data_IF_618375988974
#
_entry.id   IF_618375988974
#
_cell.length_a   1.000
_cell.length_b   1.000
_cell.length_c   1.000
_cell.angle_alpha   90.00
_cell.angle_beta   90.00
_cell.angle_gamma   90.00
#
_symmetry.space_group_name_H-M   'P 1'
#
loop_
_entity.id
_entity.type
_entity.pdbx_description
1 polymer ?
#
# COMPACT_ATOMS: atom_id res chain seq x y z
N UNK A 1 92.07 23.42 31.13
CA UNK A 1 92.32 22.32 31.00
C UNK A 1 91.23 21.67 29.68
N UNK A 2 91.95 21.02 29.56
CA UNK A 2 91.08 20.07 28.39
C UNK A 2 90.02 20.04 27.56
N UNK A 3 90.35 20.67 26.17
CA UNK A 3 89.15 20.60 25.02
C UNK A 3 89.16 19.20 24.45
N UNK A 4 88.19 18.88 24.20
CA UNK A 4 87.65 17.41 23.11
C UNK A 4 86.47 17.97 22.41
N UNK A 5 86.82 18.60 21.01
CA UNK A 5 85.46 18.71 20.32
C UNK A 5 85.33 16.89 19.61
N UNK A 6 84.11 16.40 19.75
CA UNK A 6 84.13 15.42 18.23
C UNK A 6 82.90 16.26 17.38
N UNK A 7 83.84 15.60 16.43
CA UNK A 7 83.15 16.08 14.74
C UNK A 7 81.98 15.51 14.57
N UNK A 8 80.95 16.53 13.76
CA UNK A 8 79.62 15.98 13.08
C UNK A 8 80.00 15.36 11.74
N UNK A 9 79.52 14.11 12.09
CA UNK A 9 79.70 13.00 10.95
C UNK A 9 77.93 13.37 10.21
N UNK A 10 78.05 14.23 9.19
CA UNK A 10 76.79 14.36 8.10
C UNK A 10 76.72 13.05 7.54
N UNK A 11 75.07 12.60 7.38
CA UNK A 11 75.07 11.65 6.46
C UNK A 11 73.86 11.93 6.05
N UNK A 12 73.79 12.29 4.15
CA UNK A 12 73.33 12.69 3.47
C UNK A 12 72.59 11.22 3.29
N UNK A 13 71.04 10.99 3.26
CA UNK A 13 70.31 10.45 3.25
C UNK A 13 69.49 10.75 1.61
N UNK A 14 70.02 10.05 0.72
CA UNK A 14 69.38 10.07 -0.61
C UNK A 14 68.19 9.59 -0.35
N UNK A 15 67.23 10.23 -1.09
CA UNK A 15 65.94 9.87 -0.93
C UNK A 15 65.42 9.69 -2.72
N UNK A 16 65.45 8.98 -2.51
CA UNK A 16 64.96 8.12 -3.94
C UNK A 16 63.74 8.14 -3.99
N UNK A 17 62.87 9.01 -4.77
CA UNK A 17 62.39 9.55 -5.16
C UNK A 17 61.37 8.41 -6.09
N UNK A 18 60.63 7.42 -5.48
CA UNK A 18 60.38 6.15 -6.62
C UNK A 18 59.15 6.89 -7.12
N UNK A 19 59.40 7.52 -8.62
CA UNK A 19 58.67 7.52 -9.31
C UNK A 19 57.56 6.68 -10.01
N UNK A 20 56.23 5.93 -9.20
CA UNK A 20 55.52 5.87 -10.33
C UNK A 20 55.39 5.89 -11.61
N UNK A 21 55.70 4.90 -12.50
CA UNK A 21 55.40 5.48 -13.90
C UNK A 21 53.63 5.33 -14.37
N UNK A 22 53.96 7.01 -14.31
CA UNK A 22 52.09 7.73 -14.98
C UNK A 22 51.48 6.42 -15.95
N UNK A 23 50.76 6.08 -15.21
CA UNK A 23 49.26 4.42 -15.92
C UNK A 23 49.31 5.16 -17.12
N UNK A 24 49.26 4.39 -18.13
CA UNK A 24 48.84 4.98 -19.35
C UNK A 24 47.06 4.75 -19.62
N UNK A 25 46.83 6.16 -19.66
CA UNK A 25 45.03 6.68 -19.71
C UNK A 25 44.58 5.73 -19.66
N UNK A 26 44.57 5.17 -21.05
CA UNK A 26 43.61 4.15 -22.14
C UNK A 26 43.66 2.63 -20.84
N UNK A 27 44.61 2.20 -20.41
CA UNK A 27 44.61 1.42 -19.31
C UNK A 27 44.33 1.61 -18.15
N UNK A 28 43.78 2.96 -17.72
CA UNK A 28 43.14 3.05 -16.86
C UNK A 28 42.08 3.25 -16.81
N UNK A 29 40.98 3.76 -18.19
CA UNK A 29 39.47 3.76 -18.70
C UNK A 29 39.14 2.23 -18.76
N UNK A 30 40.60 1.62 -19.41
CA UNK A 30 40.13 0.18 -19.52
C UNK A 30 39.38 -0.83 -18.14
N UNK A 31 40.42 -0.32 -16.82
CA UNK A 31 40.17 -1.15 -16.24
C UNK A 31 38.74 -0.44 -14.72
N UNK A 32 38.59 1.17 -15.24
CA UNK A 32 37.86 1.31 -14.91
C UNK A 32 36.35 0.80 -15.41
N UNK A 33 36.09 1.06 -16.54
CA UNK A 33 34.88 0.35 -17.20
C UNK A 33 34.85 -1.22 -17.07
N UNK A 34 35.84 -2.37 -16.97
CA UNK A 34 35.62 -3.49 -16.13
C UNK A 34 34.95 -3.47 -14.71
N UNK A 35 35.78 -2.72 -14.09
CA UNK A 35 34.65 -2.41 -12.55
C UNK A 35 33.29 -2.31 -12.62
N UNK A 36 33.12 -1.36 -13.49
CA UNK A 36 31.78 -0.66 -13.38
C UNK A 36 30.50 -1.73 -14.48
N UNK A 37 31.49 -2.42 -15.14
CA UNK A 37 30.75 -3.56 -15.71
C UNK A 37 30.10 -4.38 -14.74
N UNK A 38 32.09 -4.87 -13.84
CA UNK A 38 31.70 -5.96 -12.60
C UNK A 38 30.82 -5.62 -11.62
N UNK A 39 30.36 -4.44 -11.07
CA UNK A 39 29.60 -3.68 -9.99
C UNK A 39 27.96 -3.96 -11.14
N UNK A 40 27.39 -3.07 -12.26
CA UNK A 40 26.82 -3.49 -13.01
C UNK A 40 26.27 -5.09 -12.56
N UNK A 41 26.61 -5.59 -13.13
CA UNK A 41 26.73 -7.75 -13.13
C UNK A 41 25.96 -7.91 -11.71
N UNK A 42 26.39 -7.26 -10.87
CA UNK A 42 26.34 -7.77 -9.21
C UNK A 42 24.90 -6.83 -9.11
N UNK A 43 24.49 -6.06 -9.70
CA UNK A 43 23.29 -5.30 -9.11
C UNK A 43 22.24 -5.90 -10.23
N UNK A 44 22.46 -6.23 -11.58
CA UNK A 44 21.69 -6.95 -12.25
C UNK A 44 21.44 -8.44 -11.69
N UNK A 45 22.02 -9.11 -10.96
CA UNK A 45 21.95 -10.38 -10.37
C UNK A 45 20.64 -10.51 -8.81
N UNK A 46 21.06 -8.99 -8.25
CA UNK A 46 20.46 -8.61 -7.42
C UNK A 46 18.44 -8.44 -7.66
N UNK A 47 18.77 -7.77 -8.64
CA UNK A 47 17.26 -7.62 -9.05
C UNK A 47 16.66 -8.62 -10.02
N UNK A 48 17.15 -9.54 -10.73
CA UNK A 48 17.19 -10.88 -11.11
C UNK A 48 16.57 -11.78 -9.91
N UNK A 49 17.19 -11.91 -8.47
CA UNK A 49 16.72 -12.82 -7.71
C UNK A 49 15.49 -11.38 -6.78
N UNK A 50 15.58 -10.65 -7.03
CA UNK A 50 14.00 -9.67 -6.43
C UNK A 50 13.28 -10.33 -7.33
N UNK A 51 13.12 -10.40 -8.54
CA UNK A 51 12.25 -10.53 -9.32
C UNK A 51 11.74 -12.09 -9.21
N UNK A 52 12.73 -13.25 -8.89
CA UNK A 52 12.24 -13.98 -8.75
C UNK A 52 11.45 -14.54 -7.85
N UNK A 53 11.49 -13.52 -7.24
CA UNK A 53 10.73 -14.13 -5.58
C UNK A 53 9.44 -13.05 -5.32
N UNK A 54 9.16 -12.72 -6.71
CA UNK A 54 8.21 -11.08 -6.57
C UNK A 54 7.95 -10.24 -5.58
N UNK A 55 9.51 -9.75 -5.54
CA UNK A 55 9.52 -8.62 -4.45
C UNK A 55 10.13 -7.54 -5.68
N UNK A 56 8.61 -7.01 -6.16
CA UNK A 56 8.50 -6.06 -7.10
C UNK A 56 9.12 -4.58 -6.89
N UNK A 57 8.88 -4.38 -5.84
CA UNK A 57 9.71 -2.80 -5.29
C UNK A 57 11.15 -2.75 -4.62
N UNK A 58 11.76 -4.21 -4.21
CA UNK A 58 13.35 -4.09 -4.43
C UNK A 58 13.64 -4.41 -5.70
N UNK A 59 13.15 -4.83 -7.06
CA UNK A 59 13.81 -5.13 -7.99
C UNK A 59 13.54 -3.19 -8.88
N UNK A 60 12.48 -3.10 -9.03
CA UNK A 60 12.51 -1.72 -9.05
C UNK A 60 13.87 -0.97 -8.32
N UNK A 61 13.75 -1.17 -7.31
CA UNK A 61 15.09 -0.43 -6.51
C UNK A 61 16.60 -0.59 -7.45
N UNK A 62 16.54 -1.86 -7.66
CA UNK A 62 18.23 -2.45 -8.08
C UNK A 62 18.29 -2.15 -8.99
N UNK A 63 16.99 -2.42 -10.40
CA UNK A 63 16.75 -1.18 -11.65
C UNK A 63 17.32 -0.14 -12.01
N UNK A 64 16.61 0.97 -10.68
CA UNK A 64 16.16 2.11 -10.94
C UNK A 64 17.98 2.39 -10.88
N UNK A 65 18.81 2.00 -10.13
CA UNK A 65 20.11 2.59 -9.42
C UNK A 65 21.30 1.89 -10.56
N UNK A 66 21.03 0.25 -11.18
CA UNK A 66 21.63 -0.20 -12.01
C UNK A 66 21.86 1.08 -13.54
N UNK A 67 20.58 1.36 -13.97
CA UNK A 67 19.94 1.73 -14.82
C UNK A 67 20.77 3.52 -15.02
N UNK A 68 20.59 4.05 -13.97
CA UNK A 68 21.37 5.28 -13.49
C UNK A 68 22.52 5.31 -13.30
N UNK A 69 23.46 4.28 -12.62
CA UNK A 69 25.10 4.63 -12.30
C UNK A 69 25.90 3.87 -13.77
N UNK A 70 24.86 3.01 -14.32
CA UNK A 70 25.76 2.12 -15.01
C UNK A 70 24.91 1.40 -16.39
N UNK A 71 24.02 3.13 -17.54
CA UNK A 71 23.31 3.01 -18.15
C UNK A 71 23.88 2.43 -19.90
N UNK A 72 24.69 2.16 -19.92
CA UNK A 72 25.73 1.77 -21.05
C UNK A 72 25.87 0.28 -20.67
N UNK A 73 25.89 -0.33 -19.80
CA UNK A 73 26.39 -1.48 -19.06
C UNK A 73 25.58 -2.59 -19.64
N UNK A 74 26.39 -3.86 -20.51
CA UNK A 74 25.84 -4.62 -20.83
C UNK A 74 24.63 -5.70 -20.03
N UNK A 75 24.74 -5.88 -18.49
CA UNK A 75 24.10 -6.31 -17.29
C UNK A 75 22.67 -5.11 -17.52
N UNK A 76 23.00 -3.81 -17.80
CA UNK A 76 21.22 -2.91 -17.92
C UNK A 76 20.89 -3.25 -19.08
N UNK A 77 21.48 -3.79 -19.93
CA UNK A 77 21.12 -3.84 -21.59
C UNK A 77 20.05 -5.42 -21.23
N UNK A 78 20.81 -6.20 -20.57
CA UNK A 78 20.29 -7.48 -20.19
C UNK A 78 18.86 -7.06 -19.92
N UNK A 79 18.58 -6.63 -18.60
CA UNK A 79 17.51 -6.61 -17.42
C UNK A 79 16.46 -5.60 -18.42
N UNK A 80 17.18 -4.62 -19.13
CA UNK A 80 15.86 -3.94 -19.50
C UNK A 80 14.24 -4.33 -19.80
N UNK A 81 14.34 -4.95 -20.92
CA UNK A 81 12.66 -5.72 -20.83
C UNK A 81 11.80 -6.09 -19.22
N UNK A 82 12.55 -6.56 -18.56
CA UNK A 82 12.19 -7.10 -17.15
C UNK A 82 12.10 -5.89 -16.19
N UNK A 83 12.36 -5.37 -16.59
CA UNK A 83 12.54 -4.01 -15.61
C UNK A 83 11.71 -2.93 -15.85
N UNK A 84 11.15 -2.90 -17.16
CA UNK A 84 9.64 -2.34 -17.99
C UNK A 84 8.77 -3.23 -16.85
N UNK A 85 8.61 -4.32 -16.14
CA UNK A 85 7.51 -5.07 -16.59
C UNK A 85 7.65 -4.78 -14.68
N UNK A 86 9.03 -4.87 -14.27
CA UNK A 86 9.12 -4.72 -12.57
C UNK A 86 8.63 -3.36 -12.55
N UNK A 87 8.47 -2.26 -12.75
CA UNK A 87 8.51 -1.26 -12.88
C UNK A 87 7.02 -1.16 -12.36
N UNK A 88 5.93 -1.86 -13.32
CA UNK A 88 4.44 -1.81 -13.82
C UNK A 88 3.89 -2.85 -12.29
N UNK A 89 4.90 -3.64 -12.31
CA UNK A 89 4.01 -4.65 -11.33
C UNK A 89 4.22 -4.17 -9.69
N UNK A 90 5.94 -3.08 -9.41
CA UNK A 90 6.29 -2.27 -8.30
C UNK A 90 4.57 -1.37 -7.62
N UNK A 91 4.20 -0.92 -9.25
CA UNK A 91 2.75 -0.22 -8.68
C UNK A 91 1.91 -0.88 -8.46
N UNK A 92 1.73 -1.95 -8.97
CA UNK A 92 0.52 -2.59 -8.82
C UNK A 92 0.47 -3.18 -7.07
N UNK A 93 1.92 -3.70 -6.78
CA UNK A 93 2.17 -4.12 -5.72
C UNK A 93 1.86 -2.78 -4.07
N UNK A 94 2.59 -2.04 -4.59
CA UNK A 94 2.16 -0.83 -4.09
C UNK A 94 0.33 -0.01 -3.10
N UNK A 95 0.04 -0.28 -4.69
CA UNK A 95 -1.59 0.18 -4.95
C UNK A 95 -2.45 -1.20 -3.88
N UNK A 96 -2.15 -2.24 -3.95
CA UNK A 96 -2.63 -3.50 -3.78
C UNK A 96 -2.39 -3.63 -1.72
N UNK A 97 -0.93 -3.03 -1.46
CA UNK A 97 -0.84 -2.64 -0.12
C UNK A 97 -1.40 -1.42 0.01
N UNK A 98 -1.63 -0.72 -0.02
CA UNK A 98 -2.64 0.74 -0.14
C UNK A 98 -4.07 0.11 0.20
N UNK A 99 -5.08 -0.46 -0.36
CA UNK A 99 -6.12 -0.89 -0.95
C UNK A 99 -5.92 -1.86 0.58
N UNK A 100 -5.49 -2.68 1.38
CA UNK A 100 -5.38 -3.78 1.65
C UNK A 100 -5.22 -2.88 3.31
N UNK A 101 -4.56 -1.62 3.44
CA UNK A 101 -4.71 -0.89 4.57
C UNK A 101 -5.87 0.08 4.65
N UNK A 102 -6.58 -0.07 4.03
CA UNK A 102 -8.13 0.67 4.22
C UNK A 102 -8.96 0.06 4.89
N UNK A 103 -8.73 -1.57 5.34
CA UNK A 103 -9.21 -2.34 6.03
C UNK A 103 -8.80 -2.70 7.46
N UNK A 104 -9.55 -2.44 8.19
CA UNK A 104 -9.65 -2.77 9.38
C UNK A 104 -10.17 -4.31 9.97
N UNK A 105 -9.69 -5.24 10.53
CA UNK A 105 -10.26 -6.49 11.17
C UNK A 105 -9.92 -6.56 12.95
N UNK A 106 -11.23 -6.68 13.30
CA UNK A 106 -11.56 -6.95 14.90
C UNK A 106 -11.83 -8.53 14.92
N UNK A 107 -11.39 -8.72 16.16
CA UNK A 107 -12.21 -9.89 16.75
C UNK A 107 -12.11 -9.91 17.53
N UNK A 108 -13.51 -9.91 18.40
CA UNK A 108 -14.01 -9.73 20.32
C UNK A 108 -14.80 -11.12 21.10
N UNK A 109 -14.00 -11.46 21.83
CA UNK A 109 -15.10 -12.27 22.30
C UNK A 109 -16.70 -11.68 23.14
N UNK A 110 -17.51 -12.30 23.07
CA UNK A 110 -18.75 -11.93 23.15
C UNK A 110 -19.44 -12.46 24.76
N UNK A 111 -20.18 -12.22 25.44
CA UNK A 111 -20.32 -12.56 26.70
C UNK A 111 -21.49 -13.84 26.68
N UNK A 112 -22.31 -13.73 25.90
CA UNK A 112 -23.19 -15.21 25.36
C UNK A 112 -22.18 -16.18 24.40
N UNK A 113 -20.77 -15.99 24.49
CA UNK A 113 -19.73 -17.22 24.17
C UNK A 113 -19.79 -17.09 22.68
N UNK A 114 -18.42 -17.46 22.22
CA UNK A 114 -18.03 -17.04 21.08
C UNK A 114 -17.44 -15.97 20.97
N UNK A 115 -17.19 -15.57 19.48
CA UNK A 115 -16.08 -14.10 19.05
C UNK A 115 -17.37 -14.14 17.79
N UNK A 116 -17.25 -12.60 17.95
CA UNK A 116 -17.62 -11.38 17.19
C UNK A 116 -16.44 -10.91 16.20
N UNK A 117 -16.33 -10.97 15.09
CA UNK A 117 -15.33 -10.49 13.61
C UNK A 117 -16.13 -9.66 12.94
N UNK A 118 -15.40 -8.28 12.93
CA UNK A 118 -15.72 -7.39 11.57
C UNK A 118 -14.87 -7.08 10.95
N UNK A 119 -15.02 -6.81 9.85
CA UNK A 119 -14.12 -6.15 8.73
C UNK A 119 -15.06 -4.82 8.50
N UNK A 120 -13.95 -3.53 8.34
CA UNK A 120 -14.72 -2.36 8.15
C UNK A 120 -13.26 -1.07 7.61
N UNK A 121 -14.06 -0.58 6.41
CA UNK A 121 -13.32 0.89 6.43
C UNK A 121 -13.80 2.18 6.22
N UNK A 122 -13.43 3.07 6.04
CA UNK A 122 -13.94 4.64 5.48
C UNK A 122 -14.80 4.99 4.09
N UNK A 123 -15.43 5.95 4.51
CA UNK A 123 -15.74 6.02 2.87
C UNK A 123 -14.49 7.18 2.26
N UNK A 124 -14.10 7.03 1.55
CA UNK A 124 -12.79 7.81 0.67
C UNK A 124 -12.62 9.59 1.26
N UNK A 125 -13.76 9.68 0.87
CA UNK A 125 -13.89 11.32 1.82
C UNK A 125 -15.08 11.33 2.64
N UNK A 126 -14.62 12.19 3.40
CA UNK A 126 -15.72 12.99 4.34
C UNK A 126 -17.07 13.81 4.50
N UNK A 127 -17.98 13.25 4.57
CA UNK A 127 -19.61 13.92 4.20
C UNK A 127 -20.09 14.51 5.13
N UNK A 128 -20.78 15.62 4.92
CA UNK A 128 -21.86 16.03 5.71
C UNK A 128 -23.36 15.35 6.04
N UNK A 129 -23.52 14.85 7.07
CA UNK A 129 -24.72 13.88 7.24
C UNK A 129 -25.81 14.73 8.00
N UNK A 130 -25.34 15.88 8.58
CA UNK A 130 -25.99 16.58 9.49
C UNK A 130 -26.19 18.26 9.28
N UNK A 131 -25.45 18.80 8.10
CA UNK A 131 -25.21 20.58 8.14
C UNK A 131 -24.25 20.64 9.27
N UNK A 132 -23.87 20.38 10.12
CA UNK A 132 -22.35 20.92 10.81
C UNK A 132 -21.04 20.48 10.51
N UNK A 133 -21.13 19.82 9.38
CA UNK A 133 -19.46 19.96 8.24
C UNK A 133 -19.17 18.48 8.42
N UNK A 134 -18.08 17.72 7.60
CA UNK A 134 -17.82 16.76 6.87
C UNK A 134 -17.48 15.78 8.13
N UNK A 135 -17.80 14.47 8.11
CA UNK A 135 -17.77 13.62 9.00
C UNK A 135 -17.62 12.17 8.05
N UNK A 136 -16.76 11.37 9.38
CA UNK A 136 -16.42 9.99 9.03
C UNK A 136 -17.98 8.95 8.18
N UNK A 137 -18.05 8.28 7.46
CA UNK A 137 -18.77 7.45 6.94
C UNK A 137 -18.11 6.09 7.12
N UNK A 138 -18.51 4.87 7.63
CA UNK A 138 -18.09 3.85 7.83
C UNK A 138 -18.62 2.35 7.27
N UNK A 139 -18.21 1.61 6.55
CA UNK A 139 -18.98 0.84 6.28
C UNK A 139 -18.16 -0.51 6.47
N UNK A 140 -19.59 -1.20 7.63
CA UNK A 140 -19.02 -2.55 8.55
C UNK A 140 -19.78 -3.87 7.77
N UNK A 141 -18.63 -4.95 7.77
CA UNK A 141 -19.14 -6.55 7.37
C UNK A 141 -18.62 -7.20 9.21
N UNK A 142 -20.01 -7.49 9.95
CA UNK A 142 -19.80 -8.00 10.87
C UNK A 142 -20.56 -9.32 11.15
N UNK A 143 -20.03 -10.66 11.58
CA UNK A 143 -20.16 -11.91 12.33
C UNK A 143 -20.26 -12.14 13.58
N UNK A 144 -21.73 -12.24 13.71
CA UNK A 144 -21.88 -12.27 15.31
C UNK A 144 -22.84 -13.58 15.85
N UNK A 145 -21.63 -14.49 17.04
CA UNK A 145 -22.31 -15.64 17.42
C UNK A 145 -23.90 -15.65 17.67
N UNK A 146 -24.38 -14.77 18.58
CA UNK A 146 -26.09 -14.59 18.65
C UNK A 146 -26.80 -13.60 17.35
N UNK A 147 -26.39 -13.34 16.62
CA UNK A 147 -27.30 -12.43 15.92
C UNK A 147 -26.62 -12.58 14.22
N UNK A 148 -25.85 -13.24 13.82
CA UNK A 148 -25.74 -13.63 12.59
C UNK A 148 -24.40 -12.41 12.21
N UNK A 149 -25.22 -12.67 10.70
CA UNK A 149 -23.87 -11.99 9.68
C UNK A 149 -25.04 -10.46 9.37
N UNK A 150 -24.30 -9.30 9.43
CA UNK A 150 -24.81 -7.99 9.12
C UNK A 150 -24.08 -7.41 8.41
N UNK A 151 -24.12 -6.48 7.08
CA UNK A 151 -23.50 -4.78 6.91
C UNK A 151 -24.22 -4.22 7.19
N UNK A 152 -23.83 -3.20 7.76
CA UNK A 152 -24.37 -1.64 7.53
C UNK A 152 -23.28 -1.03 7.32
N UNK A 153 -23.74 0.51 7.34
CA UNK A 153 -22.93 2.25 7.43
C UNK A 153 -23.27 2.68 8.69
N UNK A 154 -22.27 3.39 9.28
CA UNK A 154 -22.28 3.83 10.56
C UNK A 154 -21.56 5.23 9.99
N UNK A 155 -22.37 6.59 10.72
CA UNK A 155 -22.27 7.83 10.42
C UNK A 155 -21.60 7.99 11.97
N UNK A 156 -20.50 8.93 11.60
CA UNK A 156 -19.50 9.67 13.04
C UNK A 156 -20.41 10.55 13.20
N UNK A 157 -21.66 11.10 12.51
CA UNK A 157 -22.46 12.83 12.91
C UNK A 157 -23.94 12.37 12.00
N UNK A 158 -25.38 12.69 12.63
CA UNK A 158 -25.89 13.32 11.89
C UNK A 158 -26.99 11.45 12.24
N UNK A 159 -27.60 11.08 11.60
CA UNK A 159 -28.77 9.87 10.96
C UNK A 159 -29.00 9.71 9.60
N UNK A 160 -29.53 8.84 9.77
CA UNK A 160 -30.15 7.74 8.59
C UNK A 160 -32.05 8.37 8.45
N UNK A 161 -32.62 8.94 7.61
CA UNK A 161 -33.50 8.96 7.44
C UNK A 161 -34.53 7.56 6.56
N UNK A 162 -34.75 6.66 7.28
CA UNK A 162 -34.27 5.21 6.58
C UNK A 162 -35.62 4.36 8.09
N UNK A 163 -36.30 5.53 8.78
CA UNK A 163 -36.81 4.67 9.57
C UNK A 163 -38.34 3.65 8.86
N UNK A 164 -37.92 3.06 9.61
CA UNK A 164 -39.64 1.98 8.87
C UNK A 164 -38.91 1.08 7.67
N UNK A 165 -37.62 1.14 7.24
CA UNK A 165 -36.81 1.20 6.02
C UNK A 165 -37.09 1.85 4.74
N UNK A 166 -35.95 2.25 3.71
CA UNK A 166 -35.54 2.77 2.56
C UNK A 166 -34.74 1.86 1.65
N UNK A 167 -34.57 2.38 0.82
CA UNK A 167 -33.68 2.09 -0.93
C UNK A 167 -32.83 2.98 -0.53
N UNK A 168 -31.22 2.33 -0.93
CA UNK A 168 -30.24 2.92 -1.11
C UNK A 168 -29.68 2.88 -2.18
N UNK A 169 -29.06 3.52 -3.02
CA UNK A 169 -28.51 3.45 -4.32
C UNK A 169 -27.09 3.08 -4.57
N UNK A 170 -27.21 1.27 -4.51
CA UNK A 170 -25.33 0.60 -4.90
C UNK A 170 -25.23 1.16 -6.30
N UNK A 171 -24.03 1.71 -6.25
CA UNK A 171 -23.10 1.62 -7.72
C UNK A 171 -21.86 0.91 -7.21
N UNK A 172 -21.59 -0.10 -8.39
CA UNK A 172 -20.13 -1.06 -8.22
C UNK A 172 -19.69 -0.83 -9.37
N UNK A 173 -18.36 -0.32 -9.19
CA UNK A 173 -17.32 0.40 -10.21
C UNK A 173 -18.32 1.48 -10.83
N UNK A 174 -18.06 1.20 -12.36
CA UNK A 174 -18.46 2.40 -13.51
C UNK A 174 -19.80 1.58 -13.95
N UNK A 175 -20.82 0.39 -12.88
CA UNK A 175 -21.91 0.03 -13.29
C UNK A 175 -23.03 1.19 -13.01
N UNK A 176 -24.10 1.34 -13.75
CA UNK A 176 -25.28 1.91 -13.02
C UNK A 176 -26.11 1.35 -11.82
N UNK A 177 -26.39 2.32 -11.20
CA UNK A 177 -26.65 2.44 -9.80
C UNK A 177 -27.98 1.77 -9.51
N UNK A 178 -27.77 0.70 -8.29
CA UNK A 178 -29.10 -0.69 -8.17
C UNK A 178 -29.86 0.02 -6.81
N UNK A 179 -31.14 -0.05 -6.63
CA UNK A 179 -31.82 0.09 -5.59
C UNK A 179 -31.55 -1.40 -4.68
N UNK A 180 -31.07 -1.34 -3.61
CA UNK A 180 -30.98 -2.14 -1.96
C UNK A 180 -31.88 -1.86 -1.02
N UNK A 181 -32.57 -2.74 -0.39
CA UNK A 181 -33.47 -2.22 0.65
C UNK A 181 -32.40 -2.06 2.23
N UNK A 182 -32.75 -0.97 2.51
CA UNK A 182 -31.83 -0.80 4.06
C UNK A 182 -33.13 -0.76 5.15
N UNK A 183 -32.71 -0.50 6.44
CA UNK A 183 -33.08 -0.02 7.80
C UNK A 183 -32.53 0.06 8.53
N UNK A 184 -32.89 0.88 9.55
CA UNK A 184 -32.11 1.59 10.50
C UNK A 184 -32.68 0.98 12.11
N UNK A 185 -32.19 0.93 12.84
CA UNK A 185 -33.22 0.35 13.95
C UNK A 185 -34.44 1.82 14.29
N UNK A 186 -35.14 0.92 15.09
CA UNK A 186 -36.55 1.98 15.42
C UNK A 186 -35.69 2.70 17.32
N UNK A 187 -35.55 3.37 17.14
CA UNK A 187 -34.83 4.14 18.01
C UNK A 187 -35.04 6.09 17.45
N UNK A 188 -34.83 6.66 18.66
CA UNK A 188 -35.24 8.53 18.20
C UNK A 188 -33.74 8.61 17.41
N UNK A 189 -33.03 8.24 17.50
CA UNK A 189 -31.79 8.32 16.79
C UNK A 189 -31.08 7.26 16.45
N UNK A 190 -30.35 7.18 14.80
CA UNK A 190 -29.57 5.88 14.67
C UNK A 190 -28.49 6.05 13.94
N UNK A 191 -27.27 6.45 14.35
CA UNK A 191 -26.24 5.93 13.47
C UNK A 191 -25.50 5.37 12.79
N UNK A 192 -26.54 4.07 12.78
CA UNK A 192 -26.05 2.87 12.30
C UNK A 192 -27.37 2.48 11.00
N UNK A 193 -27.23 2.25 9.77
CA UNK A 193 -28.35 1.54 8.84
C UNK A 193 -27.92 0.18 8.68
N UNK A 194 -28.68 -0.91 8.41
CA UNK A 194 -28.38 -2.15 8.15
C UNK A 194 -28.65 -1.96 6.58
N UNK A 195 -28.00 -2.52 5.62
CA UNK A 195 -28.52 -3.15 4.34
C UNK A 195 -28.65 -4.74 4.42
N UNK A 196 -29.90 -4.54 3.83
CA UNK A 196 -31.14 -6.37 3.90
C UNK A 196 -30.34 -7.47 3.57
N UNK A 197 -29.85 -6.96 2.00
CA UNK A 197 -28.96 -8.21 1.15
C UNK A 197 -27.17 -8.32 1.61
N UNK A 198 -27.17 -8.92 3.41
CA UNK A 198 -25.69 -8.74 3.56
C UNK A 198 -24.71 -9.53 2.73
N UNK A 199 -25.66 -10.75 2.50
CA UNK A 199 -25.00 -11.23 1.92
C UNK A 199 -24.46 -11.09 -0.07
N UNK A 200 -25.00 -10.12 -0.89
CA UNK A 200 -25.51 -9.79 -1.82
C UNK A 200 -24.39 -8.59 -2.00
N UNK A 201 -24.61 -7.80 -0.65
CA UNK A 201 -23.23 -6.71 -0.56
C UNK A 201 -21.91 -7.32 -0.57
N UNK A 202 -21.76 -8.21 0.42
CA UNK A 202 -20.45 -9.17 0.45
C UNK A 202 -19.66 -9.46 -0.78
N UNK A 203 -20.37 -10.45 -1.60
CA UNK A 203 -20.28 -10.90 -2.60
C UNK A 203 -20.11 -9.75 -3.84
N UNK A 204 -20.20 -8.68 -3.88
CA UNK A 204 -20.16 -7.57 -4.43
C UNK A 204 -18.73 -6.69 -4.30
N UNK A 205 -18.66 -6.73 -3.04
CA UNK A 205 -17.21 -5.88 -2.21
C UNK A 205 -16.40 -6.85 -2.55
N UNK A 206 -16.38 -8.33 -2.61
CA UNK A 206 -15.13 -9.44 -3.17
C UNK A 206 -14.48 -9.00 -4.32
N UNK A 207 -15.61 -8.70 -5.21
CA UNK A 207 -14.79 -8.82 -6.92
C UNK A 207 -15.05 -7.09 -7.27
N UNK A 208 -15.58 -6.19 -6.32
CA UNK A 208 -15.14 -5.11 -6.95
C UNK A 208 -14.10 -3.89 -6.38
N UNK A 209 -13.62 -3.10 -7.33
CA UNK A 209 -12.64 -1.78 -6.93
C UNK A 209 -13.22 -1.03 -6.01
N UNK A 210 -14.10 -0.33 -6.25
CA UNK A 210 -14.84 0.74 -5.70
C UNK A 210 -16.28 0.36 -5.72
N UNK A 211 -17.03 0.52 -4.52
CA UNK A 211 -18.82 0.56 -4.50
C UNK A 211 -19.02 2.49 -4.17
N UNK A 212 -19.91 2.39 -4.34
CA UNK A 212 -20.75 3.75 -4.13
C UNK A 212 -22.23 3.49 -3.45
N UNK A 213 -22.92 4.07 -2.41
CA UNK A 213 -23.74 3.97 -1.52
C UNK A 213 -24.20 5.04 -1.25
N UNK A 214 -25.62 5.65 -1.73
CA UNK A 214 -26.56 6.61 -2.08
C UNK A 214 -27.21 6.62 -0.69
N UNK A 215 -27.57 7.24 0.03
CA UNK A 215 -28.62 7.27 1.27
C UNK A 215 -29.33 8.55 1.81
N UNK A 216 -30.25 8.37 2.17
CA UNK A 216 -31.06 9.76 2.95
C UNK A 216 -30.55 9.75 4.44
N UNK A 217 -30.55 11.06 4.32
CA UNK A 217 -30.29 11.50 6.35
C UNK A 217 -31.36 12.18 6.36
N UNK A 218 -31.41 12.82 8.08
CA UNK A 218 -32.56 13.63 8.08
C UNK A 218 -32.21 14.73 8.13
N UNK A 219 -31.01 15.42 8.13
CA UNK A 219 -30.82 16.97 7.71
C UNK A 219 -30.93 17.06 6.29
N UNK A 220 -31.92 16.23 5.63
CA UNK A 220 -32.82 16.69 4.18
C UNK A 220 -32.15 16.08 2.93
N UNK A 221 -32.23 15.38 2.18
CA UNK A 221 -31.60 14.88 0.96
C UNK A 221 -31.06 13.60 0.94
N UNK A 222 -30.22 13.59 0.10
CA UNK A 222 -29.43 12.30 -0.19
C UNK A 222 -27.43 12.49 0.25
N UNK A 223 -26.84 11.65 0.48
CA UNK A 223 -25.60 11.68 0.53
C UNK A 223 -24.82 10.37 -0.17
N UNK A 224 -23.86 10.76 -0.96
CA UNK A 224 -23.00 9.46 -1.30
C UNK A 224 -21.62 8.87 -0.74
N UNK A 225 -21.69 7.98 -0.10
CA UNK A 225 -20.42 7.60 0.78
C UNK A 225 -19.59 6.52 -0.78
N UNK A 226 -18.08 6.73 -0.59
CA UNK A 226 -17.95 6.12 -2.40
C UNK A 226 -16.43 5.12 -0.93
N UNK A 227 -16.05 4.03 -1.03
CA UNK A 227 -15.44 2.85 -0.60
C UNK A 227 -14.60 2.11 -1.62
N UNK A 228 -13.17 2.18 -1.64
CA UNK A 228 -12.39 1.53 -2.07
C UNK A 228 -12.00 0.24 -1.87
N UNK A 229 -12.69 -0.81 -2.15
CA UNK A 229 -13.26 -1.91 -1.66
C UNK A 229 -12.10 -3.17 -1.63
N UNK A 230 -11.19 -2.72 -2.73
CA UNK A 230 -10.36 -3.68 -3.36
C UNK A 230 -9.39 -3.75 -1.94
N UNK A 231 -8.61 -5.36 -1.89
CA UNK A 231 -8.29 -5.13 -0.86
C UNK A 231 -8.46 -6.22 0.10
N UNK A 232 -9.88 -6.11 0.14
CA UNK A 232 -10.52 -7.32 1.24
C UNK A 232 -9.79 -8.54 1.73
N UNK A 233 -9.60 -9.15 2.59
CA UNK A 233 -9.16 -9.92 3.18
C UNK A 233 -9.96 -10.94 3.43
N UNK A 234 -10.97 -11.83 2.53
CA UNK A 234 -11.88 -12.52 2.99
C UNK A 234 -11.77 -13.38 4.24
N UNK A 235 -10.49 -14.28 4.22
CA UNK A 235 -9.92 -14.72 5.06
C UNK A 235 -10.71 -14.63 6.32
N UNK A 236 -10.53 -13.17 6.83
CA UNK A 236 -10.25 -12.81 8.36
C UNK A 236 -12.18 -12.84 8.42
N UNK A 237 -12.76 -13.23 7.35
CA UNK A 237 -14.46 -13.51 8.05
C UNK A 237 -14.78 -14.64 7.39
N UNK A 238 -14.07 -15.74 7.86
CA UNK A 238 -14.50 -17.17 7.23
C UNK A 238 -15.89 -17.63 7.47
N UNK A 239 -16.68 -16.89 8.24
CA UNK A 239 -17.93 -17.02 7.97
C UNK A 239 -18.94 -16.39 7.13
N UNK A 240 -18.27 -15.19 5.87
CA UNK A 240 -18.94 -15.06 5.13
C UNK A 240 -18.26 -15.62 3.78
N UNK A 241 -19.16 -16.78 3.31
CA UNK A 241 -19.25 -17.57 2.07
C UNK A 241 -19.92 -17.11 1.16
#
# INVERSE_FOLDING_TARGET
>A
MNSRTPMLLLAAALALGACKPAEDPQVAIAAKAAADEKAAEAMAQSFEAAVALNKWDVARAHGDVLTAQYPNSKAAARIKAQYEVAKVEAVKALEARRLAALWSYQTEPVISGGEQRSAALYAKDHIDTDGGGAHEVRLIFRDHPAWGRSSYLVLQAGDFDCYGGCKVKLKVDDAAPKPVAASRPKTDEATAMFIEDERMLWRTVRGAKTIAIEFPVKAGGTRTAVFEVGGLDASRLPGWK
#
